data_IF_000147127111
#
_entry.id   IF_000147127111
#
_cell.length_a   1.000
_cell.length_b   1.000
_cell.length_c   1.000
_cell.angle_alpha   90.00
_cell.angle_beta   90.00
_cell.angle_gamma   90.00
#
_symmetry.space_group_name_H-M   'P 1'
#
loop_
_entity.id
_entity.type
_entity.pdbx_description
1 polymer ?
#
# COMPACT_ATOMS: atom_id res chain seq x y z
N UNK A 1 8.46 68.38 -11.04
CA UNK A 1 7.27 67.54 -11.55
C UNK A 1 7.33 65.99 -12.52
N UNK A 2 7.19 64.86 -12.03
CA UNK A 2 6.88 64.42 -12.64
C UNK A 2 8.31 63.58 -13.57
N UNK A 3 9.08 62.25 -13.11
CA UNK A 3 8.16 60.61 -13.32
C UNK A 3 8.36 59.98 -11.91
N UNK A 4 8.15 60.31 -10.63
CA UNK A 4 7.52 58.64 -10.11
C UNK A 4 6.48 57.98 -10.78
N UNK A 5 7.23 56.82 -10.74
CA UNK A 5 6.77 55.45 -10.81
C UNK A 5 7.31 54.70 -12.12
N UNK A 6 8.81 54.51 -12.32
CA UNK A 6 8.65 53.08 -13.00
C UNK A 6 9.73 52.18 -13.02
N UNK A 7 9.94 51.98 -11.13
CA UNK A 7 10.65 51.04 -10.91
C UNK A 7 9.74 50.37 -9.05
N UNK A 8 8.62 49.58 -9.87
CA UNK A 8 7.82 48.92 -9.02
C UNK A 8 6.34 47.48 -9.61
N UNK A 9 7.43 47.19 -10.80
CA UNK A 9 6.02 46.15 -12.07
C UNK A 9 7.43 45.34 -12.27
N UNK A 10 7.88 44.63 -11.33
CA UNK A 10 8.82 43.35 -11.87
C UNK A 10 8.78 41.99 -10.79
N UNK A 11 7.94 42.24 -9.87
CA UNK A 11 8.43 40.96 -9.02
C UNK A 11 7.61 40.21 -8.33
N UNK A 12 6.10 40.49 -8.65
CA UNK A 12 4.91 39.22 -8.31
C UNK A 12 4.41 38.97 -9.31
N UNK A 13 4.81 37.76 -9.76
CA UNK A 13 4.30 36.60 -9.81
C UNK A 13 4.52 35.40 -10.67
N UNK A 14 5.49 34.92 -9.70
CA UNK A 14 5.62 33.40 -9.92
C UNK A 14 4.79 32.54 -9.08
N UNK A 15 3.99 31.86 -10.14
CA UNK A 15 3.33 30.86 -9.06
C UNK A 15 4.22 29.80 -8.09
N UNK A 16 4.38 29.50 -6.82
CA UNK A 16 4.91 28.56 -6.39
C UNK A 16 4.34 27.46 -6.79
N UNK A 17 4.89 26.34 -7.18
CA UNK A 17 4.57 25.40 -7.59
C UNK A 17 4.97 24.93 -6.49
N UNK A 18 3.95 23.88 -5.82
CA UNK A 18 3.92 23.24 -5.09
C UNK A 18 3.47 21.69 -6.18
N UNK A 19 5.39 21.31 -5.39
CA UNK A 19 5.33 20.35 -5.92
C UNK A 19 4.62 19.01 -5.27
N UNK A 20 3.64 18.57 -5.46
CA UNK A 20 2.94 17.20 -5.19
C UNK A 20 4.11 16.18 -5.11
N UNK A 21 4.06 15.21 -3.99
CA UNK A 21 5.04 15.13 -3.71
C UNK A 21 4.27 13.15 -4.70
N UNK A 22 4.89 13.38 -6.03
CA UNK A 22 4.85 12.24 -7.22
C UNK A 22 5.30 10.80 -6.87
N UNK A 23 6.58 10.80 -6.18
CA UNK A 23 7.37 9.43 -5.60
C UNK A 23 6.09 9.29 -4.18
N UNK A 24 6.02 9.32 -3.33
CA UNK A 24 4.53 9.08 -2.29
C UNK A 24 3.75 8.20 -3.02
N UNK A 25 3.21 8.51 -4.34
CA UNK A 25 1.86 8.29 -4.78
C UNK A 25 2.11 7.14 -5.50
N UNK A 26 3.58 6.32 -6.05
CA UNK A 26 3.85 4.79 -5.91
C UNK A 26 3.56 4.06 -4.91
N UNK A 27 3.52 4.71 -3.97
CA UNK A 27 3.87 3.37 -2.46
C UNK A 27 2.51 3.08 -2.01
N UNK A 28 2.12 3.80 -2.28
CA UNK A 28 -0.12 4.21 -2.22
C UNK A 28 -0.67 3.56 -3.27
N UNK A 29 0.39 3.57 -4.59
CA UNK A 29 -0.21 2.63 -5.52
C UNK A 29 0.01 1.33 -5.66
N UNK A 30 0.63 0.96 -5.18
CA UNK A 30 1.64 -0.52 -4.97
C UNK A 30 0.90 -1.27 -3.61
N UNK A 31 0.25 -0.49 -2.28
CA UNK A 31 -0.39 -0.90 -1.27
C UNK A 31 -1.85 -1.22 -2.12
N UNK A 32 -2.49 -0.15 -3.14
CA UNK A 32 -3.89 -0.28 -3.43
C UNK A 32 -3.56 -1.67 -4.24
N UNK A 33 -2.38 -2.05 -5.08
CA UNK A 33 -2.12 -3.08 -6.52
C UNK A 33 -1.75 -4.32 -4.94
N UNK A 34 -1.56 -4.35 -4.17
CA UNK A 34 -1.38 -5.63 -2.88
C UNK A 34 -3.23 -5.69 -2.69
N UNK A 35 -3.69 -5.12 -2.09
CA UNK A 35 -4.99 -4.84 -1.69
C UNK A 35 -6.21 -5.21 -2.37
N UNK A 36 -5.98 -5.23 -3.88
CA UNK A 36 -6.78 -5.99 -5.08
C UNK A 36 -6.73 -7.27 -5.09
N UNK A 37 -5.99 -7.85 -4.54
CA UNK A 37 -5.56 -8.92 -4.61
C UNK A 37 -6.51 -10.08 -3.52
N UNK A 38 -6.88 -8.90 -2.44
CA UNK A 38 -7.58 -9.72 -1.10
C UNK A 38 -9.39 -10.25 -1.38
N UNK A 39 -10.03 -9.53 -2.62
CA UNK A 39 -10.88 -10.12 -2.90
C UNK A 39 -10.85 -11.93 -3.32
N UNK A 40 -10.02 -11.64 -4.09
CA UNK A 40 -9.69 -13.23 -4.65
C UNK A 40 -9.55 -14.47 -3.65
N UNK A 41 -8.37 -13.64 -2.71
CA UNK A 41 -8.07 -14.59 -1.42
C UNK A 41 -9.52 -14.75 -0.45
N UNK A 42 -9.76 -14.09 -0.50
CA UNK A 42 -11.40 -14.17 0.44
C UNK A 42 -12.53 -15.02 -0.07
N UNK A 43 -12.71 -15.32 -1.69
CA UNK A 43 -13.03 -16.25 -2.47
C UNK A 43 -12.25 -17.73 -2.70
N UNK A 44 -11.27 -17.58 -2.93
CA UNK A 44 -10.01 -18.82 -2.33
C UNK A 44 -10.84 -19.59 -1.17
N UNK A 45 -10.10 -18.63 -0.37
CA UNK A 45 -10.19 -19.23 1.44
C UNK A 45 -11.84 -19.96 1.68
N UNK A 46 -13.02 -18.72 1.27
CA UNK A 46 -14.47 -19.04 1.05
C UNK A 46 -14.26 -20.57 0.34
N UNK A 47 -14.43 -20.50 -0.78
CA UNK A 47 -14.44 -21.98 -1.33
C UNK A 47 -13.50 -23.40 -0.88
N UNK A 48 -12.61 -23.21 -0.17
CA UNK A 48 -11.99 -23.95 0.67
C UNK A 48 -11.91 -23.90 2.15
N UNK A 49 -13.04 -23.55 2.41
CA UNK A 49 -13.39 -23.39 3.87
C UNK A 49 -12.09 -23.33 4.79
N UNK A 50 -11.88 -22.23 4.30
CA UNK A 50 -10.42 -21.46 5.06
C UNK A 50 -10.65 -20.64 5.54
N UNK A 51 -10.08 -20.09 7.08
CA UNK A 51 -10.43 -18.74 8.15
C UNK A 51 -10.21 -17.29 7.74
N UNK A 52 -10.42 -16.71 7.47
CA UNK A 52 -9.79 -15.18 6.70
C UNK A 52 -8.52 -14.96 7.85
N UNK A 53 -8.48 -15.27 9.04
CA UNK A 53 -7.13 -14.73 9.99
C UNK A 53 -6.23 -16.64 9.73
N UNK A 54 -5.20 -16.09 9.98
CA UNK A 54 -3.84 -17.64 9.31
C UNK A 54 -2.86 -17.52 10.31
N UNK A 55 -2.33 -17.24 11.36
CA UNK A 55 -1.82 -16.67 12.33
C UNK A 55 0.10 -17.61 11.71
N UNK A 56 -0.16 -18.33 11.22
CA UNK A 56 0.83 -19.03 11.37
C UNK A 56 1.56 -18.30 9.86
N UNK A 57 0.71 -18.03 8.46
CA UNK A 57 1.52 -17.43 7.37
C UNK A 57 1.23 -15.96 8.07
N UNK A 58 0.80 -15.21 8.67
CA UNK A 58 0.52 -14.05 9.39
C UNK A 58 2.47 -13.72 9.79
N UNK A 59 2.73 -14.42 10.79
CA UNK A 59 4.44 -14.70 11.03
C UNK A 59 5.27 -14.71 10.00
N UNK A 60 5.13 -15.34 8.77
CA UNK A 60 5.80 -15.02 7.58
C UNK A 60 6.10 -13.86 6.85
N UNK A 61 4.91 -13.38 7.18
CA UNK A 61 4.89 -12.35 5.72
C UNK A 61 5.66 -10.67 6.91
N UNK A 62 5.13 -11.14 8.17
CA UNK A 62 6.17 -10.12 9.03
C UNK A 62 7.54 -10.70 8.95
N UNK A 63 7.97 -11.91 9.07
CA UNK A 63 9.43 -11.64 9.34
C UNK A 63 10.02 -11.76 7.86
N UNK A 64 9.63 -11.75 6.90
CA UNK A 64 10.04 -11.50 5.64
C UNK A 64 9.84 -9.79 5.51
N UNK A 65 8.94 -9.15 5.71
CA UNK A 65 8.91 -7.92 5.89
C UNK A 65 10.04 -6.78 6.80
N UNK A 66 10.38 -7.77 7.77
CA UNK A 66 11.27 -7.41 8.77
C UNK A 66 13.11 -7.52 8.01
N UNK A 67 13.17 -9.19 7.53
CA UNK A 67 14.32 -8.80 7.33
C UNK A 67 14.74 -8.41 5.48
N UNK A 68 13.62 -8.00 5.37
CA UNK A 68 13.66 -6.97 4.32
C UNK A 68 14.14 -5.55 4.70
N UNK A 69 13.54 -5.33 5.64
CA UNK A 69 14.02 -3.55 6.16
C UNK A 69 15.38 -3.87 6.60
N UNK A 70 15.65 -4.62 7.26
CA UNK A 70 17.39 -4.49 7.56
C UNK A 70 17.92 -4.57 6.26
N UNK A 71 17.96 -5.78 5.74
CA UNK A 71 18.27 -5.74 3.99
C UNK A 71 18.54 -4.23 3.58
N UNK A 72 17.09 -3.08 3.36
CA UNK A 72 17.29 -2.02 3.15
C UNK A 72 18.01 -1.02 3.72
N UNK A 73 18.47 -1.19 4.82
CA UNK A 73 18.53 -0.35 5.78
C UNK A 73 17.66 0.71 6.64
N UNK A 74 16.21 0.47 6.34
CA UNK A 74 15.43 0.77 7.20
C UNK A 74 15.15 0.27 8.63
N UNK A 75 14.19 1.01 9.24
CA UNK A 75 13.88 0.56 10.67
C UNK A 75 13.33 -0.57 10.51
N UNK A 76 13.53 -1.91 11.22
CA UNK A 76 12.52 -2.39 11.42
C UNK A 76 11.29 -2.98 12.06
N UNK A 77 11.51 -2.21 13.15
CA UNK A 77 10.36 -2.01 13.77
C UNK A 77 8.68 -1.08 13.03
N UNK A 78 9.42 -0.25 12.65
CA UNK A 78 8.40 0.77 11.50
C UNK A 78 7.89 0.10 10.61
N UNK A 79 8.50 -0.79 9.90
CA UNK A 79 8.07 -1.47 8.44
C UNK A 79 7.68 -2.81 8.96
N UNK A 80 7.54 -3.34 10.11
CA UNK A 80 6.96 -4.38 10.74
C UNK A 80 5.60 -3.68 10.97
N UNK A 81 5.14 -2.73 11.74
CA UNK A 81 4.12 -2.06 12.37
C UNK A 81 3.30 -1.74 10.81
N UNK A 82 4.07 -1.12 9.77
CA UNK A 82 3.34 -1.03 8.74
C UNK A 82 2.66 -2.07 8.35
N UNK A 83 3.36 -2.98 8.17
CA UNK A 83 2.82 -4.24 7.28
C UNK A 83 2.16 -4.88 8.31
N UNK A 84 1.71 -4.93 9.53
CA UNK A 84 0.42 -5.15 10.25
C UNK A 84 -0.43 -4.36 9.83
N UNK A 85 -0.78 -3.21 10.04
CA UNK A 85 -1.97 -2.28 9.27
C UNK A 85 -2.11 -2.89 7.84
N UNK A 86 -1.37 -2.90 6.86
CA UNK A 86 -1.50 -3.33 5.68
C UNK A 86 -2.58 -5.01 6.09
N UNK A 87 -1.96 -5.91 6.77
CA UNK A 87 -2.69 -7.19 6.92
C UNK A 87 -3.99 -7.15 7.60
N UNK A 88 -4.25 -5.92 8.51
CA UNK A 88 -5.76 -5.55 9.29
C UNK A 88 -6.71 -5.22 8.07
N UNK A 89 -6.13 -4.23 7.14
CA UNK A 89 -7.10 -3.82 6.29
C UNK A 89 -7.03 -4.74 4.96
N UNK A 90 -6.27 -6.25 4.70
CA UNK A 90 -6.36 -7.13 4.29
C UNK A 90 -7.44 -8.24 4.65
N UNK A 91 -7.49 -8.42 6.18
CA UNK A 91 -8.50 -9.23 6.80
C UNK A 91 -9.83 -8.12 6.89
N UNK A 92 -10.10 -7.13 6.86
CA UNK A 92 -11.26 -6.04 6.42
C UNK A 92 -11.68 -6.53 5.08
N UNK A 93 -11.26 -6.33 4.30
CA UNK A 93 -11.60 -6.67 3.11
C UNK A 93 -12.15 -7.81 2.73
N UNK A 94 -11.15 -8.69 3.26
CA UNK A 94 -11.93 -10.64 3.41
C UNK A 94 -13.32 -10.63 3.95
N UNK A 95 -13.61 -9.81 5.15
CA UNK A 95 -14.82 -10.01 5.71
C UNK A 95 -15.93 -8.95 4.87
N UNK A 96 -15.43 -8.33 4.38
CA UNK A 96 -16.63 -7.34 3.73
C UNK A 96 -17.16 -8.21 2.37
N UNK A 97 -15.75 -8.98 1.67
CA UNK A 97 -16.26 -9.50 0.66
C UNK A 97 -17.07 -11.04 0.66
N UNK A 98 -16.57 -11.69 2.31
CA UNK A 98 -17.50 -12.73 2.71
C UNK A 98 -19.00 -11.96 3.00
N UNK A 99 -19.29 -11.06 3.75
CA UNK A 99 -20.57 -10.97 4.06
C UNK A 99 -21.38 -10.45 2.58
N UNK A 100 -20.68 -9.99 1.88
CA UNK A 100 -21.57 -9.51 0.77
C UNK A 100 -21.83 -10.51 0.41
N UNK A 101 -21.46 -12.05 -0.40
CA UNK A 101 -21.20 -13.36 -0.79
C UNK A 101 -22.58 -14.04 -0.01
N UNK A 102 -22.34 -13.59 1.56
CA UNK A 102 -23.57 -14.67 2.66
C UNK A 102 -25.35 -14.09 1.86
N UNK A 103 -25.53 -12.83 1.30
CA UNK A 103 -26.66 -12.37 0.15
C UNK A 103 -26.64 -12.53 -1.32
N UNK A 104 -25.62 -13.12 -1.54
CA UNK A 104 -25.57 -13.37 -2.93
C UNK A 104 -24.30 -14.27 -3.25
N UNK A 105 -24.57 -15.28 -3.17
CA UNK A 105 -23.32 -16.51 -3.76
C UNK A 105 -23.26 -16.35 -5.33
N UNK A 106 -23.68 -16.00 -6.15
CA UNK A 106 -23.29 -15.84 -7.61
C UNK A 106 -21.56 -15.68 -8.15
N UNK A 107 -21.18 -15.12 -7.11
CA UNK A 107 -19.79 -14.38 -7.56
C UNK A 107 -18.79 -15.82 -6.49
N UNK A 108 -19.57 -16.44 -5.64
CA UNK A 108 -18.48 -16.95 -5.23
C UNK A 108 -18.59 -18.66 -5.98
N UNK A 109 -19.22 -19.15 -6.66
CA UNK A 109 -19.08 -19.88 -8.05
C UNK A 109 -18.13 -19.73 -8.85
N UNK A 110 -17.80 -19.12 -9.55
CA UNK A 110 -16.46 -18.63 -10.70
C UNK A 110 -15.46 -19.21 -9.71
N UNK A 111 -14.52 -19.30 -11.12
CA UNK A 111 -12.93 -20.42 -10.46
C UNK A 111 -12.05 -18.61 -9.98
N UNK A 112 -11.55 -19.09 -8.90
CA UNK A 112 -10.80 -18.10 -8.25
C UNK A 112 -9.36 -18.35 -8.67
N UNK A 113 -8.52 -17.08 -8.62
CA UNK A 113 -6.72 -17.33 -8.86
C UNK A 113 -6.69 -18.38 -7.37
N UNK A 114 -5.66 -19.19 -7.97
CA UNK A 114 -5.32 -19.95 -7.12
C UNK A 114 -4.00 -19.08 -6.12
N UNK A 115 -4.34 -19.79 -4.53
CA UNK A 115 -3.79 -18.50 -3.62
C UNK A 115 -2.74 -18.96 -3.41
N UNK A 116 -2.08 -20.41 -3.61
CA UNK A 116 -0.24 -20.57 -3.31
C UNK A 116 0.22 -20.12 -4.81
N UNK A 117 0.17 -20.64 -6.26
CA UNK A 117 1.07 -20.89 -7.40
C UNK A 117 0.76 -19.38 -8.16
N UNK A 118 -0.34 -18.52 -7.68
CA UNK A 118 -0.16 -17.06 -8.00
C UNK A 118 -0.70 -16.15 -7.53
N UNK A 119 -1.55 -15.96 -6.33
CA UNK A 119 -1.82 -14.64 -5.46
C UNK A 119 -0.32 -14.87 -4.42
N UNK A 120 -0.19 -15.56 -3.47
CA UNK A 120 0.79 -15.51 -2.61
C UNK A 120 2.29 -14.94 -3.32
N UNK A 121 2.87 -15.45 -4.93
CA UNK A 121 3.99 -15.02 -5.17
C UNK A 121 3.81 -13.53 -5.50
N UNK A 122 2.43 -12.90 -5.87
CA UNK A 122 2.50 -11.54 -6.59
C UNK A 122 2.39 -10.85 -4.85
N UNK A 123 1.80 -10.96 -3.60
CA UNK A 123 1.81 -10.59 -2.80
C UNK A 123 3.49 -10.32 -2.25
N UNK A 124 4.05 -11.42 -2.27
CA UNK A 124 5.44 -11.14 -2.06
C UNK A 124 6.07 -10.40 -3.12
N UNK A 125 6.34 -10.35 -4.49
CA UNK A 125 6.45 -9.44 -4.66
C UNK A 125 6.60 -7.64 -4.72
N UNK A 126 5.09 -7.32 -4.34
CA UNK A 126 4.65 -6.28 -4.46
C UNK A 126 5.36 -5.70 -3.11
N UNK A 127 5.18 -7.02 -1.79
CA UNK A 127 5.72 -6.25 -0.44
C UNK A 127 7.31 -5.70 -0.56
N UNK A 128 7.84 -6.50 -1.50
CA UNK A 128 9.20 -6.21 -1.71
C UNK A 128 9.42 -5.06 -2.59
N UNK A 129 8.53 -5.18 -3.30
CA UNK A 129 8.13 -3.80 -4.09
C UNK A 129 8.06 -2.62 -3.37
N UNK A 130 7.03 -2.65 -2.33
CA UNK A 130 6.79 -1.24 -1.54
C UNK A 130 7.44 -0.95 -0.72
N UNK A 131 8.53 -1.94 -0.38
CA UNK A 131 9.49 -1.46 0.86
C UNK A 131 10.82 -1.21 0.31
N UNK A 132 11.24 -1.15 -0.77
CA UNK A 132 12.15 -0.71 -1.71
C UNK A 132 11.47 0.36 -2.34
N UNK A 133 10.26 0.96 -3.04
CA UNK A 133 10.05 2.55 -2.96
C UNK A 133 9.97 3.05 -1.87
N UNK A 134 9.73 2.62 -0.74
CA UNK A 134 9.40 3.38 0.82
C UNK A 134 11.11 3.77 0.97
N UNK A 135 11.91 2.39 0.89
CA UNK A 135 13.66 3.24 1.09
C UNK A 135 13.91 4.18 0.24
N UNK A 136 13.75 4.11 -1.79
CA UNK A 136 14.32 5.14 -2.58
C UNK A 136 13.43 6.88 -1.86
N UNK A 137 12.04 6.21 -1.63
CA UNK A 137 11.55 7.32 -1.56
C UNK A 137 12.18 8.84 -0.31
N UNK A 138 12.44 7.59 0.95
CA UNK A 138 13.22 8.29 2.27
C UNK A 138 14.79 8.61 2.03
N UNK A 139 15.37 8.13 1.12
CA UNK A 139 16.63 8.48 0.78
C UNK A 139 16.89 9.46 -0.30
N UNK A 140 16.00 10.24 -1.16
CA UNK A 140 15.74 11.09 -1.70
C UNK A 140 15.42 12.57 -0.61
N UNK A 141 15.68 12.24 0.58
CA UNK A 141 14.77 13.53 1.52
C UNK A 141 13.44 13.34 1.80
N UNK A 142 12.40 12.91 1.18
CA UNK A 142 11.13 13.12 1.32
C UNK A 142 11.11 12.62 2.77
N UNK A 143 9.68 12.80 3.61
CA UNK A 143 9.17 12.40 4.76
C UNK A 143 7.54 12.02 4.26
N UNK A 144 6.71 10.40 5.01
CA UNK A 144 5.66 11.03 5.08
C UNK A 144 5.39 11.73 6.17
N UNK A 145 4.38 13.11 5.05
CA UNK A 145 3.51 13.57 6.28
C UNK A 145 2.03 13.50 6.56
N UNK A 146 1.86 13.61 7.50
CA UNK A 146 0.39 13.25 7.76
C UNK A 146 -0.55 14.59 7.19
N UNK A 147 -0.70 14.71 5.84
CA UNK A 147 -1.41 15.59 4.91
C UNK A 147 -2.95 15.56 4.76
N UNK A 148 -3.12 13.91 5.45
CA UNK A 148 -4.52 13.81 5.05
C UNK A 148 -4.95 13.06 6.40
N UNK A 149 -4.29 13.10 7.25
CA UNK A 149 -4.65 12.77 9.00
C UNK A 149 -3.68 13.44 10.01
#
# INVERSE_FOLDING_TARGET
>A
MKKLSFLLILLFLQPLQTIADTDSLDVFSLINQRLSYMEDVAKYKAQHHLPVEDVQREILVLKKAIDQAQLLGLEPASIKDFFRVQMDMAKAIQFRARADWLSDASQLTQNGRNLSTEIRPQLLILGDKITQTIKDYLQSGHRFHNGFF
#
